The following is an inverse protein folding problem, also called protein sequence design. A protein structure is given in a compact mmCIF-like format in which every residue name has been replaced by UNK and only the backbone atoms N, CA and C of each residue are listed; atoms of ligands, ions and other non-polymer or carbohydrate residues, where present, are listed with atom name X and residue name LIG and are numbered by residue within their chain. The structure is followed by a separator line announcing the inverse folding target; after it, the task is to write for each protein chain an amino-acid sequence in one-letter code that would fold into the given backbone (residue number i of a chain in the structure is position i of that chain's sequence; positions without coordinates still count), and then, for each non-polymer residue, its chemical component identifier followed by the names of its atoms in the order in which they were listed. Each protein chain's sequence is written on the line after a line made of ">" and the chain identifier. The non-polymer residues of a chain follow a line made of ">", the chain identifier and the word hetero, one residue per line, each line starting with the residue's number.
data_IF_943600598328
#
_entry.id   IF_943600598328
#
_cell.length_a   1.000
_cell.length_b   1.000
_cell.length_c   1.000
_cell.angle_alpha   90.00
_cell.angle_beta   90.00
_cell.angle_gamma   90.00
#
_symmetry.space_group_name_H-M   'P 1'
#
loop_
_entity.id
_entity.type
_entity.pdbx_description
1 polymer ?
#
# COMPACT_ATOMS: atom_id res chain seq x y z
N UNK A 1 1.99 18.84 0.52
CA UNK A 1 1.55 16.45 0.43
C UNK A 1 0.26 16.90 0.86
N UNK A 2 -0.85 16.10 0.04
CA UNK A 2 -2.30 15.28 -0.37
C UNK A 2 -2.67 15.01 0.96
N UNK A 3 -3.82 14.79 1.22
CA UNK A 3 -4.23 14.01 1.74
C UNK A 3 -3.84 11.98 2.38
N UNK A 4 -4.12 12.33 0.89
CA UNK A 4 -3.49 10.68 0.52
C UNK A 4 -2.24 10.47 0.82
N UNK A 5 -1.42 11.27 0.14
CA UNK A 5 0.04 11.40 0.66
C UNK A 5 0.50 11.31 2.19
N UNK A 6 -0.50 12.12 3.21
CA UNK A 6 0.02 12.05 4.50
C UNK A 6 -0.40 10.50 5.02
N UNK A 7 -1.66 10.28 4.41
CA UNK A 7 -1.94 8.89 4.75
C UNK A 7 -0.93 7.82 4.68
N UNK A 8 -0.33 7.72 3.72
CA UNK A 8 0.67 6.82 3.29
C UNK A 8 1.99 6.88 4.25
N UNK A 9 2.26 7.81 4.33
CA UNK A 9 3.37 8.12 4.82
C UNK A 9 3.01 8.25 6.59
N UNK A 10 1.98 7.81 6.81
CA UNK A 10 1.91 7.57 8.30
C UNK A 10 1.41 6.05 8.34
N UNK A 11 1.14 5.62 7.72
CA UNK A 11 0.99 4.18 7.77
C UNK A 11 2.58 3.25 7.69
N UNK A 12 3.42 4.00 6.58
CA UNK A 12 4.91 3.54 6.56
C UNK A 12 5.41 3.58 7.93
N UNK A 13 5.47 5.38 8.68
CA UNK A 13 6.02 5.56 9.65
C UNK A 13 5.49 4.96 10.98
N UNK A 14 4.01 4.06 11.33
CA UNK A 14 3.36 3.86 12.06
C UNK A 14 3.77 1.84 12.16
N UNK A 15 3.82 1.50 10.74
CA UNK A 15 3.69 0.16 9.92
C UNK A 15 2.47 -0.54 10.31
N UNK A 16 1.51 0.56 9.60
CA UNK A 16 0.02 0.11 9.55
C UNK A 16 -0.18 -0.83 8.10
N UNK A 17 -1.11 -1.43 8.02
CA UNK A 17 -1.66 -1.77 6.54
C UNK A 17 -2.01 -0.53 5.76
N UNK A 18 -2.23 -1.14 4.64
CA UNK A 18 -2.77 -0.19 3.48
C UNK A 18 -4.04 -0.97 2.48
N UNK A 19 -4.79 -1.01 2.70
CA UNK A 19 -5.78 -1.17 1.29
C UNK A 19 -6.08 -0.58 0.28
N UNK A 20 -6.39 -0.88 -0.91
CA UNK A 20 -6.83 0.04 -1.75
C UNK A 20 -7.26 -0.40 -3.03
N UNK A 21 -8.17 0.03 -3.93
CA UNK A 21 -8.07 -0.50 -5.07
C UNK A 21 -6.80 -0.21 -6.19
N UNK A 22 -6.58 -0.73 -7.37
CA UNK A 22 -5.88 -0.32 -8.20
C UNK A 22 -6.07 -0.93 -9.53
N UNK A 23 -5.87 0.11 -10.57
CA UNK A 23 -5.98 -0.18 -11.78
C UNK A 23 -4.33 -0.29 -12.65
N UNK A 24 -4.45 -1.48 -13.06
CA UNK A 24 -3.35 -1.15 -13.96
C UNK A 24 -2.99 -0.49 -15.27
N UNK A 25 -1.78 -0.23 -15.46
CA UNK A 25 -1.57 0.76 -16.50
C UNK A 25 -2.30 -0.69 -17.84
N UNK A 26 -3.29 0.34 -18.60
CA UNK A 26 -3.60 -0.39 -20.29
C UNK A 26 -4.41 -1.09 -19.70
N UNK A 27 -4.73 -1.72 -18.35
CA UNK A 27 -6.23 -2.26 -17.98
C UNK A 27 -7.40 -1.31 -17.39
N UNK A 28 -8.80 -2.00 -17.63
CA UNK A 28 -9.63 -1.67 -17.45
C UNK A 28 -10.25 -2.39 -16.13
N UNK A 29 -9.38 -3.52 -15.67
CA UNK A 29 -9.71 -4.23 -14.58
C UNK A 29 -9.83 -3.30 -13.27
N UNK A 30 -10.48 -3.39 -12.34
CA UNK A 30 -10.29 -2.72 -10.84
C UNK A 30 -10.21 -4.23 -9.86
N UNK A 31 -8.58 -3.72 -9.05
CA UNK A 31 -8.61 -5.28 -8.11
C UNK A 31 -8.43 -4.36 -6.61
N UNK A 32 -9.21 -5.24 -6.09
CA UNK A 32 -8.57 -4.83 -4.47
C UNK A 32 -7.08 -5.28 -4.20
N UNK A 33 -6.19 -4.44 -3.24
CA UNK A 33 -5.10 -4.97 -2.87
C UNK A 33 -5.07 -4.59 -1.72
N UNK A 34 -3.97 -5.49 -1.17
CA UNK A 34 -3.23 -4.84 0.53
C UNK A 34 -2.47 -5.20 0.45
N UNK A 35 -1.63 -3.72 1.29
CA UNK A 35 0.09 -4.40 1.47
C UNK A 35 -0.22 -4.82 3.18
N UNK A 36 0.15 -5.44 3.50
CA UNK A 36 0.11 -5.76 5.07
C UNK A 36 1.36 -4.81 5.89
N UNK A 37 2.19 -4.23 4.87
CA UNK A 37 3.32 -3.71 5.75
C UNK A 37 4.32 -2.87 4.28
N UNK A 38 4.27 -1.24 4.47
CA UNK A 38 4.84 -0.68 3.61
C UNK A 38 6.53 -0.40 3.61
N UNK A 39 7.06 -1.16 2.95
CA UNK A 39 8.94 -1.40 3.32
C UNK A 39 9.37 -0.17 2.58
N UNK A 40 8.63 0.57 1.47
CA UNK A 40 9.17 1.83 0.83
C UNK A 40 8.36 2.65 0.25
N UNK A 41 8.91 4.05 0.19
CA UNK A 41 8.46 5.06 -0.49
C UNK A 41 9.47 5.78 -1.90
N UNK A 42 8.74 5.41 -3.12
CA UNK A 42 10.05 6.15 -3.69
C UNK A 42 9.60 7.04 -4.69
N UNK A 43 10.41 7.46 -5.43
CA UNK A 43 10.02 8.43 -7.13
C UNK A 43 10.65 8.01 -7.98
N UNK A 44 10.04 7.66 -8.84
CA UNK A 44 10.78 7.15 -9.92
C UNK A 44 11.81 8.85 -10.96
N UNK A 45 11.72 8.14 -11.87
CA UNK A 45 12.19 9.68 -13.16
C UNK A 45 11.21 11.11 -13.07
N UNK A 46 10.27 10.28 -13.76
CA UNK A 46 8.65 11.28 -13.52
C UNK A 46 8.23 11.87 -12.83
N UNK A 47 8.68 11.35 -11.24
CA UNK A 47 8.27 12.17 -10.31
C UNK A 47 7.18 11.63 -9.64
N UNK A 48 6.78 10.55 -10.42
CA UNK A 48 5.56 9.11 -9.66
C UNK A 48 5.88 8.50 -8.66
N UNK A 49 4.75 8.54 -7.78
CA UNK A 49 5.54 7.97 -6.47
C UNK A 49 4.74 6.61 -6.71
N UNK A 50 5.75 5.53 -5.80
CA UNK A 50 5.51 4.05 -6.33
C UNK A 50 5.58 4.08 -4.29
N UNK A 51 4.76 3.04 -3.81
CA UNK A 51 4.47 2.72 -2.56
C UNK A 51 4.86 1.46 -2.83
N UNK A 52 5.82 0.40 -2.03
CA UNK A 52 6.34 -1.03 -1.64
C UNK A 52 5.92 -1.52 -0.32
N UNK A 53 5.84 -2.82 -0.69
CA UNK A 53 5.21 -3.12 0.32
C UNK A 53 5.12 -4.95 0.25
N UNK A 54 4.89 -5.42 1.73
CA UNK A 54 4.71 -7.15 1.63
C UNK A 54 2.89 -7.26 1.34
N UNK A 55 2.43 -7.89 0.66
CA UNK A 55 1.05 -8.13 0.27
C UNK A 55 0.61 -9.12 1.68
N UNK A 56 1.18 -10.08 2.29
CA UNK A 56 0.72 -11.09 3.26
C UNK A 56 1.98 -11.46 4.24
N UNK A 57 2.64 -10.17 4.81
CA UNK A 57 3.59 -10.43 5.72
C UNK A 57 4.49 -11.00 5.45
N UNK A 58 4.86 -11.63 4.07
CA UNK A 58 6.29 -12.47 3.57
C UNK A 58 6.81 -11.59 2.97
N UNK A 59 7.96 -11.61 3.28
CA UNK A 59 9.39 -10.81 2.74
C UNK A 59 9.42 -11.37 1.49
N UNK A 60 9.26 -12.54 1.34
CA UNK A 60 9.17 -12.85 -0.79
C UNK A 60 8.09 -12.26 -1.47
N UNK A 61 7.28 -11.59 -1.08
CA UNK A 61 5.92 -11.14 -1.69
C UNK A 61 5.70 -9.48 -1.65
N UNK A 62 6.50 -9.47 -2.14
CA UNK A 62 7.32 -7.57 -2.10
C UNK A 62 6.30 -7.48 -3.36
N UNK A 63 5.33 -6.32 -3.48
CA UNK A 63 5.23 -5.43 -4.92
C UNK A 63 5.29 -4.01 -4.51
N UNK A 64 4.97 -3.50 -5.64
CA UNK A 64 5.14 -1.76 -5.77
C UNK A 64 3.89 -1.60 -6.67
N UNK A 65 3.02 -0.41 -6.25
CA UNK A 65 2.15 0.13 -7.02
C UNK A 65 2.40 2.28 -6.97
N UNK A 66 1.86 2.19 -8.17
CA UNK A 66 1.84 3.52 -8.43
C UNK A 66 0.90 4.49 -7.77
N UNK A 67 0.96 5.13 -6.85
CA UNK A 67 0.11 5.94 -6.24
C UNK A 67 -0.98 6.48 -6.96
N UNK A 68 -0.84 7.26 -8.55
CA UNK A 68 -1.91 7.59 -8.73
C UNK A 68 -2.79 6.40 -9.69
N UNK A 69 -2.33 5.25 -9.50
CA UNK A 69 -3.32 3.92 -10.01
C UNK A 69 -4.27 3.55 -8.82
N UNK A 70 -3.95 3.98 -7.68
CA UNK A 70 -4.67 3.74 -6.20
C UNK A 70 -5.94 4.87 -5.91
N UNK A 71 -6.89 4.15 -5.63
CA UNK A 71 -8.18 4.77 -5.54
C UNK A 71 -8.57 4.12 -3.70
N UNK A 72 -9.44 4.85 -2.94
CA UNK A 72 -10.68 4.45 -2.05
C UNK A 72 -9.21 3.64 -0.80
N UNK A 73 -8.53 4.37 -0.53
CA UNK A 73 -7.25 4.17 0.46
C UNK A 73 -8.11 4.03 1.66
N UNK A 74 -7.87 3.38 2.30
CA UNK A 74 -7.86 2.52 4.02
C UNK A 74 -6.42 2.40 4.41
N UNK A 75 -6.29 2.82 5.73
CA UNK A 75 -5.15 2.37 6.23
C UNK A 75 -5.47 1.89 8.18
N UNK A 76 -4.89 0.50 8.18
CA UNK A 76 -5.49 -0.23 9.53
C UNK A 76 -4.08 -0.37 10.25
N UNK A 77 -4.61 -0.41 11.55
CA UNK A 77 -3.35 -0.46 12.46
C UNK A 77 -2.78 -2.28 12.09
N UNK A 78 -1.77 -2.52 12.55
CA UNK A 78 -1.28 -3.62 12.39
C UNK A 78 -1.95 -4.60 12.96
N UNK A 79 -2.74 -5.67 12.66
CA UNK A 79 -3.19 -6.40 13.55
C UNK A 79 -1.89 -7.42 13.76
N UNK A 80 -2.26 -7.88 15.30
CA UNK A 80 -1.97 -9.13 15.97
C UNK A 80 -2.11 -10.40 15.32
N UNK A 81 -1.39 -11.11 14.76
CA UNK A 81 -1.67 -12.68 14.13
C UNK A 81 -2.57 -13.30 15.82
N UNK A 82 -2.74 -13.11 16.53
CA UNK A 82 -3.07 -13.81 17.98
C UNK A 82 -4.58 -12.63 17.77
N UNK A 83 -4.64 -11.79 17.55
CA UNK A 83 -5.54 -11.48 17.65
C UNK A 83 -6.91 -11.74 16.35
N UNK A 84 -6.44 -12.47 15.06
CA UNK A 84 -7.28 -12.81 14.06
C UNK A 84 -7.52 -14.45 14.31
N UNK A 85 -6.55 -15.48 15.34
CA UNK A 85 -7.04 -16.39 15.53
C UNK A 85 -8.51 -16.16 17.02
N UNK A 86 -8.95 -15.28 17.00
CA UNK A 86 -9.94 -15.11 18.20
C UNK A 86 -11.42 -15.34 17.47
#
# INVERSE_FOLDING_TARGET
>A
MTLVEKMIATAFYRGYSLSFDYVKDGEDLVERRRLATISDIKYNSNDDILVGGCIDNDSYDYRQFFLDNMSDIQVFKKIDVAELSQ
#
